data_IF_888071271160
#
_entry.id   IF_888071271160
#
_cell.length_a   1.000
_cell.length_b   1.000
_cell.length_c   1.000
_cell.angle_alpha   90.00
_cell.angle_beta   90.00
_cell.angle_gamma   90.00
#
_symmetry.space_group_name_H-M   'P 1'
#
loop_
_entity.id
_entity.type
_entity.pdbx_description
1 polymer ?
#
# COMPACT_ATOMS: atom_id res chain seq x y z
N UNK A 1 5.88 2.12 -17.64
CA UNK A 1 5.27 3.31 -18.28
C UNK A 1 5.41 4.56 -17.13
N UNK A 2 6.23 5.76 -17.27
CA UNK A 2 5.33 6.63 -16.00
C UNK A 2 4.20 7.47 -16.87
N UNK A 3 3.11 7.46 -15.87
CA UNK A 3 1.97 8.36 -15.69
C UNK A 3 1.83 9.24 -15.00
N UNK A 4 1.95 10.45 -15.42
CA UNK A 4 1.67 11.37 -14.57
C UNK A 4 0.15 12.37 -13.62
N UNK A 5 0.39 12.03 -12.55
CA UNK A 5 -1.04 12.54 -12.04
C UNK A 5 -0.70 13.46 -12.19
N UNK A 6 -1.50 13.96 -14.06
CA UNK A 6 -1.98 15.32 -13.73
C UNK A 6 -2.53 16.30 -13.06
N UNK A 7 -2.68 17.74 -12.51
CA UNK A 7 -4.09 18.09 -11.81
C UNK A 7 -5.03 18.88 -12.77
N UNK A 8 -5.15 18.42 -14.04
CA UNK A 8 -6.11 18.82 -15.26
C UNK A 8 -7.60 18.61 -15.05
N UNK A 9 -7.80 17.71 -14.15
CA UNK A 9 -9.23 17.13 -13.38
C UNK A 9 -9.55 17.76 -12.51
N UNK A 10 -9.06 18.74 -11.85
CA UNK A 10 -10.14 19.32 -10.95
C UNK A 10 -9.53 17.89 -9.30
N UNK A 11 -9.05 16.86 -9.44
CA UNK A 11 -8.48 16.16 -8.57
C UNK A 11 -7.32 16.61 -7.35
N UNK A 12 -7.77 17.14 -6.06
CA UNK A 12 -6.38 17.52 -5.55
C UNK A 12 -5.69 15.98 -4.75
N UNK A 13 -5.12 14.80 -5.96
CA UNK A 13 -4.24 14.09 -4.95
C UNK A 13 -3.29 14.91 -4.62
N UNK A 14 -2.65 14.85 -3.71
CA UNK A 14 -1.29 15.90 -3.41
C UNK A 14 -0.42 14.85 -4.15
N UNK A 15 0.58 15.69 -4.38
CA UNK A 15 2.26 14.70 -4.84
C UNK A 15 2.25 13.65 -4.36
N UNK A 16 2.42 12.77 -5.16
CA UNK A 16 2.63 10.73 -4.50
C UNK A 16 4.15 11.19 -3.41
N UNK A 17 3.85 10.63 -2.32
CA UNK A 17 5.12 10.60 -0.91
C UNK A 17 5.06 9.33 -0.68
N UNK A 18 6.14 8.72 -0.73
CA UNK A 18 6.66 7.09 -0.23
C UNK A 18 6.69 7.72 1.43
N UNK A 19 5.46 6.57 2.04
CA UNK A 19 5.56 6.87 3.50
C UNK A 19 6.97 6.11 4.14
N UNK A 20 6.84 7.05 5.12
CA UNK A 20 8.58 6.22 6.10
C UNK A 20 8.64 5.49 6.62
N UNK A 21 9.70 4.61 6.74
CA UNK A 21 9.80 3.42 7.00
C UNK A 21 9.22 3.57 8.87
N UNK A 22 8.30 2.19 9.07
CA UNK A 22 7.97 2.37 10.69
C UNK A 22 7.07 1.03 10.62
N UNK A 23 7.19 0.60 11.89
CA UNK A 23 6.62 -0.79 12.98
C UNK A 23 6.00 -0.94 13.61
N UNK A 24 4.70 -1.25 13.17
CA UNK A 24 3.54 -0.85 14.14
C UNK A 24 3.08 -2.53 14.60
N UNK A 25 3.66 -2.55 16.48
CA UNK A 25 3.34 -3.95 16.95
C UNK A 25 2.27 -3.65 17.47
N UNK A 26 1.39 -4.69 17.26
CA UNK A 26 0.42 -5.25 17.91
C UNK A 26 -0.81 -4.09 18.26
N UNK A 27 -0.70 -2.48 17.48
CA UNK A 27 -1.85 -1.30 17.79
C UNK A 27 -2.67 -1.66 16.76
N UNK A 28 -2.36 -2.58 15.98
CA UNK A 28 -3.70 -2.63 15.23
C UNK A 28 -4.80 -3.51 15.45
N UNK A 29 -5.65 -3.38 15.29
CA UNK A 29 -6.82 -4.25 15.95
C UNK A 29 -6.66 -5.23 15.24
N UNK A 30 -7.28 -6.34 15.69
CA UNK A 30 -6.87 -7.65 14.88
C UNK A 30 -8.28 -7.29 13.27
N UNK A 31 -7.59 -7.31 12.20
CA UNK A 31 -8.49 -7.36 11.20
C UNK A 31 -8.01 -8.97 10.45
N UNK A 32 -9.29 -9.49 9.93
CA UNK A 32 -9.55 -10.68 9.64
C UNK A 32 -9.30 -10.50 7.83
N UNK A 33 -8.15 -11.10 7.33
CA UNK A 33 -8.17 -11.20 5.70
C UNK A 33 -8.31 -12.37 5.28
N UNK A 34 -9.80 -12.74 5.26
CA UNK A 34 -10.49 -13.76 4.87
C UNK A 34 -10.20 -15.09 6.10
N UNK A 35 -8.90 -15.80 6.18
CA UNK A 35 -8.53 -16.60 7.08
C UNK A 35 -7.07 -15.93 7.72
N UNK A 36 -6.99 -14.99 7.28
CA UNK A 36 -5.56 -14.82 7.98
C UNK A 36 -5.53 -13.64 8.75
N UNK A 37 -5.35 -13.65 9.71
CA UNK A 37 -5.53 -12.84 11.16
C UNK A 37 -4.18 -11.76 10.74
N UNK A 38 -4.57 -10.47 11.09
CA UNK A 38 -3.16 -9.28 10.96
C UNK A 38 -2.74 -8.45 12.00
N UNK A 39 -2.12 -8.59 12.67
CA UNK A 39 -2.13 -8.24 14.05
C UNK A 39 -0.92 -6.68 14.08
N UNK A 40 0.44 -6.55 13.21
CA UNK A 40 0.94 -5.81 12.75
C UNK A 40 1.16 -6.15 11.30
N UNK A 41 1.66 -4.60 11.10
CA UNK A 41 2.79 -4.29 9.82
C UNK A 41 3.81 -3.82 9.65
N UNK A 42 4.87 -3.92 9.21
CA UNK A 42 5.89 -2.79 8.87
C UNK A 42 5.97 -2.28 7.54
N UNK A 43 6.20 -0.77 7.19
CA UNK A 43 6.80 -0.40 6.12
C UNK A 43 8.61 -0.02 6.18
N UNK A 44 8.89 -0.70 5.10
CA UNK A 44 10.50 -0.56 4.81
C UNK A 44 10.13 0.25 3.16
N UNK A 45 11.39 0.94 2.72
CA UNK A 45 11.23 1.31 1.24
C UNK A 45 9.94 0.97 0.31
N UNK A 46 9.15 2.25 1.31
CA UNK A 46 7.44 2.37 0.52
C UNK A 46 6.96 0.80 0.37
N UNK A 47 7.42 -0.68 0.77
CA UNK A 47 6.62 -1.89 0.95
C UNK A 47 5.68 -1.84 2.22
N UNK A 48 4.64 -2.03 2.01
CA UNK A 48 4.33 -2.71 3.88
C UNK A 48 4.26 -3.95 3.73
N UNK A 49 3.99 -4.63 4.59
CA UNK A 49 4.16 -6.61 5.08
C UNK A 49 3.13 -6.57 6.18
N UNK A 50 2.62 -7.39 6.45
CA UNK A 50 1.67 -7.58 7.47
C UNK A 50 1.99 -8.84 8.46
N UNK A 51 1.97 -8.98 8.83
CA UNK A 51 2.27 -10.58 10.17
C UNK A 51 1.00 -10.45 11.23
N UNK A 52 0.78 -12.02 11.56
CA UNK A 52 0.00 -12.39 12.59
C UNK A 52 0.11 -12.27 13.43
N UNK A 53 1.73 -11.89 14.18
CA UNK A 53 2.26 -11.70 15.38
C UNK A 53 3.22 -10.43 15.09
N UNK A 54 3.86 -10.53 16.17
CA UNK A 54 4.96 -8.98 16.35
C UNK A 54 6.13 -9.52 15.86
N UNK A 55 6.76 -10.51 15.44
CA UNK A 55 8.37 -11.06 15.29
C UNK A 55 8.48 -10.59 13.58
N UNK A 56 7.48 -10.89 12.69
CA UNK A 56 7.93 -10.23 11.71
C UNK A 56 8.88 -11.35 10.87
N UNK A 57 8.69 -12.67 11.45
CA UNK A 57 10.03 -13.80 10.88
C UNK A 57 8.90 -14.39 9.96
N UNK A 58 7.98 -14.34 9.38
CA UNK A 58 7.18 -14.91 8.33
C UNK A 58 6.19 -13.61 7.76
N UNK A 59 6.19 -12.98 7.23
CA UNK A 59 5.27 -12.40 6.87
C UNK A 59 4.02 -13.05 5.69
N UNK A 60 2.72 -11.86 6.27
CA UNK A 60 1.91 -13.02 5.67
C UNK A 60 2.15 -13.02 3.84
N UNK A 61 1.23 -13.71 3.47
CA UNK A 61 1.51 -13.72 1.89
C UNK A 61 -0.04 -13.79 1.30
N UNK A 62 -0.48 -13.16 0.64
CA UNK A 62 -1.76 -13.03 -0.11
C UNK A 62 -2.04 -13.12 -1.40
N UNK A 63 -2.57 -14.39 -1.86
CA UNK A 63 -3.05 -15.14 -2.47
C UNK A 63 -4.21 -14.89 -3.14
N UNK A 64 -5.25 -14.48 -2.78
CA UNK A 64 -6.33 -14.28 -3.26
C UNK A 64 -7.01 -12.71 -3.80
N UNK A 65 -7.75 -12.36 -4.59
CA UNK A 65 -8.52 -11.26 -4.55
C UNK A 65 -9.69 -10.50 -3.71
N UNK A 66 -9.83 -11.97 -2.34
CA UNK A 66 -10.37 -11.51 -1.20
C UNK A 66 -9.57 -11.08 -0.34
N UNK A 67 -8.25 -11.42 -0.25
CA UNK A 67 -6.96 -11.08 0.53
C UNK A 67 -6.61 -9.19 0.27
N UNK A 68 -6.40 -9.31 -1.34
CA UNK A 68 -6.17 -7.86 -1.58
C UNK A 68 -7.40 -6.76 -1.52
N UNK A 69 -8.46 -7.22 -1.75
CA UNK A 69 -9.57 -6.58 -1.55
C UNK A 69 -9.96 -5.92 0.73
N UNK A 70 -9.12 -7.08 1.69
CA UNK A 70 -8.79 -6.91 2.72
C UNK A 70 -7.87 -5.96 3.22
N UNK A 71 -6.89 -6.05 2.30
CA UNK A 71 -5.52 -5.04 2.64
C UNK A 71 -6.18 -3.63 1.98
N UNK A 72 -6.40 -3.43 0.74
CA UNK A 72 -7.21 -2.03 0.65
C UNK A 72 -8.35 -1.72 1.71
N UNK A 73 -9.08 -2.68 2.34
CA UNK A 73 -10.08 -1.78 3.44
C UNK A 73 -8.93 -1.41 4.50
N UNK A 74 -7.73 -1.97 4.67
CA UNK A 74 -7.33 -1.49 6.07
C UNK A 74 -6.37 -0.31 5.72
N UNK A 75 -5.99 -0.18 4.25
CA UNK A 75 -5.31 0.83 4.08
C UNK A 75 -5.83 1.88 4.09
N UNK A 76 -7.24 1.72 3.37
CA UNK A 76 -8.05 3.42 3.64
C UNK A 76 -8.91 3.28 5.07
N UNK A 77 -8.82 2.69 5.99
CA UNK A 77 -8.62 2.65 7.28
C UNK A 77 -7.51 3.74 7.90
N UNK A 78 -6.30 3.49 7.58
CA UNK A 78 -5.15 3.52 8.40
C UNK A 78 -5.35 5.31 7.56
N UNK A 79 -4.66 6.03 8.51
CA UNK A 79 -3.99 7.46 8.08
C UNK A 79 -2.54 7.28 7.83
N UNK A 80 -1.73 7.06 7.19
CA UNK A 80 -0.62 7.13 6.38
C UNK A 80 0.17 8.72 6.55
N UNK A 81 -0.43 9.75 6.02
CA UNK A 81 -0.47 11.31 6.50
C UNK A 81 -0.94 12.07 5.30
N UNK A 82 -0.47 12.64 5.20
CA UNK A 82 -1.41 13.87 3.64
C UNK A 82 -1.61 13.04 2.46
N UNK A 83 -2.74 13.69 1.65
CA UNK A 83 -2.91 13.36 0.70
C UNK A 83 -1.46 13.38 -0.05
N UNK A 84 -1.93 12.11 -1.14
CA UNK A 84 -0.55 11.11 -1.82
C UNK A 84 0.56 10.33 -1.29
N UNK A 85 0.18 10.17 0.39
CA UNK A 85 1.19 9.35 0.97
C UNK A 85 0.55 8.19 0.39
N UNK A 86 1.94 7.52 0.02
CA UNK A 86 1.83 6.06 -0.96
C UNK A 86 2.33 4.81 -0.29
N UNK A 87 1.92 3.77 -0.26
CA UNK A 87 2.87 2.58 0.17
C UNK A 87 2.33 1.41 -1.43
N UNK A 88 3.02 0.24 -0.89
CA UNK A 88 2.94 -1.03 -2.17
C UNK A 88 3.34 -2.07 -1.21
N UNK A 89 2.02 -2.88 -1.75
CA UNK A 89 2.02 -4.14 -1.04
C UNK A 89 2.18 -5.26 -2.57
N UNK A 90 2.77 -6.48 -1.68
CA UNK A 90 2.69 -7.75 -3.33
C UNK A 90 1.83 -9.00 -3.24
N UNK A 91 1.46 -9.30 -3.59
CA UNK A 91 0.29 -10.38 -3.61
C UNK A 91 0.76 -12.17 -4.94
N UNK A 92 0.55 -12.69 -4.97
CA UNK A 92 0.56 -13.47 -5.98
C UNK A 92 -0.95 -14.06 -6.11
N UNK A 93 -1.54 -13.69 -7.23
CA UNK A 93 -2.53 -14.34 -8.00
C UNK A 93 -2.45 -15.01 -8.85
N UNK A 94 -3.54 -16.35 -8.70
CA UNK A 94 -3.37 -17.49 -9.92
C UNK A 94 -1.94 -17.72 -10.57
N UNK A 95 -0.88 -17.62 -9.17
CA UNK A 95 0.33 -18.05 -9.71
C UNK A 95 0.97 -16.37 -10.49
N UNK A 96 0.42 -15.50 -10.08
CA UNK A 96 1.49 -14.40 -11.55
C UNK A 96 1.15 -13.75 -10.22
N UNK A 97 3.04 -13.02 -9.76
CA UNK A 97 3.16 -12.27 -8.74
C UNK A 97 2.21 -10.44 -9.80
N UNK A 98 1.70 -9.92 -8.37
CA UNK A 98 1.26 -8.65 -8.25
C UNK A 98 1.95 -7.73 -7.75
N UNK A 99 2.25 -6.34 -7.72
CA UNK A 99 2.25 -5.47 -6.90
C UNK A 99 1.39 -4.00 -6.86
N UNK A 100 0.89 -3.69 -5.71
CA UNK A 100 -0.55 -3.25 -6.16
C UNK A 100 -0.07 -2.26 -5.07
N UNK A 101 -0.05 -0.75 -5.59
CA UNK A 101 0.28 0.93 -5.28
C UNK A 101 -0.57 1.13 -4.57
N UNK A 102 -0.92 1.61 -3.45
CA UNK A 102 -2.19 1.88 -2.76
C UNK A 102 -1.96 3.92 -2.84
N UNK A 103 -2.05 5.01 -2.91
CA UNK A 103 -2.23 6.12 -2.82
C UNK A 103 -3.29 6.74 -1.63
N UNK A 104 -3.18 7.51 -1.03
CA UNK A 104 -3.89 8.43 -0.41
C UNK A 104 -4.59 9.55 -0.97
N UNK A 105 -5.86 9.48 -0.78
CA UNK A 105 -6.86 10.74 -1.36
C UNK A 105 -6.14 12.04 -0.71
N UNK A 106 -6.78 11.57 0.83
CA UNK A 106 -6.73 12.92 1.56
C UNK A 106 -6.67 11.98 2.59
N UNK A 107 -6.68 12.87 3.92
CA UNK A 107 -6.12 12.88 5.54
C UNK A 107 -7.20 12.00 5.96
N UNK A 108 -8.62 11.92 5.94
CA UNK A 108 -9.67 11.23 6.54
C UNK A 108 -10.01 9.47 6.22
N UNK A 109 -8.94 8.74 6.12
CA UNK A 109 -9.60 7.29 6.11
C UNK A 109 -11.11 7.30 5.41
N UNK A 110 -11.23 6.29 4.29
CA UNK A 110 -12.41 6.02 3.92
C UNK A 110 -13.22 6.85 2.77
N UNK A 111 -12.23 7.38 1.95
CA UNK A 111 -12.56 8.14 0.53
C UNK A 111 -12.53 7.51 -0.31
N UNK A 112 -13.64 8.21 -0.89
CA UNK A 112 -13.57 7.81 -2.22
C UNK A 112 -12.36 8.61 -3.33
N UNK A 113 -11.38 8.85 -3.24
CA UNK A 113 -10.22 9.33 -3.65
C UNK A 113 -8.99 8.62 -3.74
N UNK A 114 -9.28 7.84 -3.10
CA UNK A 114 -8.23 6.52 -3.25
C UNK A 114 -7.74 6.00 -4.45
N UNK A 115 -6.33 6.31 -4.63
CA UNK A 115 -5.99 5.27 -6.16
C UNK A 115 -4.97 4.31 -5.43
N UNK A 116 -5.98 2.91 -6.29
CA UNK A 116 -4.97 1.79 -6.55
C UNK A 116 -4.30 1.13 -8.02
N UNK A 117 -3.48 1.15 -7.91
CA UNK A 117 -2.37 0.48 -8.95
C UNK A 117 -2.18 -1.02 -9.34
N UNK A 118 -2.75 -1.85 -9.98
CA UNK A 118 -1.93 -3.22 -9.84
C UNK A 118 -1.43 -3.37 -10.81
N UNK A 119 0.29 -3.92 -10.31
CA UNK A 119 1.47 -3.60 -11.92
C UNK A 119 1.66 -5.42 -11.63
N UNK A 120 1.20 -5.85 -12.49
CA UNK A 120 0.82 -7.42 -13.14
C UNK A 120 2.15 -7.81 -13.49
N UNK A 121 2.65 -9.00 -12.92
CA UNK A 121 3.78 -9.40 -13.44
C UNK A 121 5.20 -8.81 -12.66
N UNK A 122 5.31 -7.99 -11.45
CA UNK A 122 5.97 -7.32 -11.11
C UNK A 122 5.95 -7.47 -9.83
N UNK A 123 7.00 -7.77 -8.95
CA UNK A 123 7.67 -7.68 -7.52
C UNK A 123 8.74 -6.77 -7.32
N UNK A 124 7.76 -5.97 -6.47
CA UNK A 124 8.45 -4.68 -6.11
C UNK A 124 9.35 -4.85 -4.99
N UNK A 125 10.76 -4.63 -4.80
CA UNK A 125 11.44 -4.47 -3.64
C UNK A 125 11.25 -3.04 -2.99
N UNK A 126 10.98 -1.78 -3.43
CA UNK A 126 10.85 -0.47 -2.79
C UNK A 126 10.01 0.25 -4.09
N UNK A 127 9.61 1.24 -3.27
CA UNK A 127 9.21 2.73 -4.01
C UNK A 127 9.65 3.50 -3.58
N UNK A 128 10.36 4.55 -4.53
CA UNK A 128 11.28 5.78 -4.18
C UNK A 128 10.29 6.48 -4.81
N UNK A 129 10.95 7.87 -4.21
CA UNK A 129 9.91 9.13 -5.06
C UNK A 129 11.10 10.00 -6.23
N UNK A 130 10.55 10.53 -6.85
CA UNK A 130 11.59 10.82 -8.31
C UNK A 130 11.96 12.37 -7.61
N UNK A 131 13.28 12.79 -8.60
CA UNK A 131 13.60 14.00 -8.01
C UNK A 131 12.43 15.40 -8.43
N UNK A 132 11.71 15.10 -9.28
CA UNK A 132 10.29 15.73 -9.97
C UNK A 132 9.29 15.14 -8.96
N UNK A 133 8.53 16.16 -8.70
CA UNK A 133 7.27 15.83 -7.98
C UNK A 133 6.48 15.08 -9.02
N UNK A 134 5.57 14.53 -8.29
CA UNK A 134 4.54 13.53 -9.15
C UNK A 134 5.11 12.55 -9.54
N UNK A 135 6.49 11.80 -9.55
CA UNK A 135 6.79 10.35 -9.99
C UNK A 135 7.22 9.92 -9.25
N UNK A 136 7.09 8.17 -8.94
CA UNK A 136 7.20 7.16 -8.15
C UNK A 136 7.95 6.01 -9.23
N UNK A 137 9.01 5.73 -7.83
CA UNK A 137 10.01 4.60 -9.21
C UNK A 137 10.05 3.50 -8.22
N UNK A 138 9.79 2.16 -9.05
CA UNK A 138 9.72 1.09 -8.52
C UNK A 138 11.06 0.33 -8.75
N UNK A 139 11.35 -0.54 -7.48
CA UNK A 139 12.74 -1.17 -7.86
C UNK A 139 12.45 -2.68 -7.93
#
# INVERSE_FOLDING_TARGET
>A
PLYPLDDDWGWTVGDPTVVANATVNGADSTIFFDTKVVQSHSISNGIITFDDNNTFASALVFDSTADVAAVVEYLQNQDFGDAGATVAFTATISGTAHTYMFTQGDNAGTDNQDILVDLVGVTATGVTEGLTNGYLFIS
#
